data_IF_427401963384
#
_entry.id   IF_427401963384
#
_cell.length_a   1.000
_cell.length_b   1.000
_cell.length_c   1.000
_cell.angle_alpha   90.00
_cell.angle_beta   90.00
_cell.angle_gamma   90.00
#
_symmetry.space_group_name_H-M   'P 1'
#
loop_
_entity.id
_entity.type
_entity.pdbx_description
1 polymer ?
#
# COMPACT_ATOMS: atom_id res chain seq x y z
N UNK A 1 -36.63 -30.86 -2.10
CA UNK A 1 -36.62 -29.46 -2.03
C UNK A 1 -35.49 -28.66 -1.37
N UNK A 2 -35.34 -27.89 -1.71
CA UNK A 2 -34.11 -27.47 -0.87
C UNK A 2 -34.10 -25.62 -1.11
N UNK A 3 -34.02 -24.91 0.15
CA UNK A 3 -34.63 -23.61 1.04
C UNK A 3 -32.82 -23.36 0.87
N UNK A 4 -32.82 -21.89 0.30
CA UNK A 4 -31.30 -20.98 0.22
C UNK A 4 -31.66 -19.89 0.94
N UNK A 5 -30.82 -19.84 1.71
CA UNK A 5 -31.21 -18.34 2.88
C UNK A 5 -29.94 -18.06 2.61
N UNK A 6 -29.45 -16.62 2.05
CA UNK A 6 -28.40 -15.52 2.12
C UNK A 6 -28.42 -14.42 2.53
N UNK A 7 -27.36 -13.92 2.60
CA UNK A 7 -27.17 -12.95 4.09
C UNK A 7 -25.83 -11.87 3.64
N UNK A 8 -25.84 -10.55 3.75
CA UNK A 8 -24.19 -10.22 3.98
C UNK A 8 -24.18 -9.57 5.57
N UNK A 9 -23.47 -10.21 6.01
CA UNK A 9 -22.99 -9.94 7.48
C UNK A 9 -22.43 -8.94 7.60
N UNK A 10 -21.86 -8.00 6.57
CA UNK A 10 -21.10 -6.78 6.90
C UNK A 10 -22.35 -5.96 6.72
N UNK A 11 -23.43 -6.59 6.38
CA UNK A 11 -24.83 -4.97 5.53
C UNK A 11 -25.30 -4.57 6.96
N UNK A 12 -25.48 -3.34 7.47
CA UNK A 12 -26.26 -2.74 8.53
C UNK A 12 -27.35 -2.72 8.82
N UNK A 13 -27.97 -3.37 8.04
CA UNK A 13 -29.25 -4.24 8.07
C UNK A 13 -29.18 -5.57 7.03
N UNK A 14 -28.85 -6.34 7.80
CA UNK A 14 -28.98 -7.65 7.51
C UNK A 14 -30.12 -7.80 6.62
N UNK A 15 -30.69 -7.84 5.51
CA UNK A 15 -31.46 -8.74 4.78
C UNK A 15 -31.52 -10.26 4.80
N UNK A 16 -32.23 -11.03 4.93
CA UNK A 16 -32.25 -12.86 4.77
C UNK A 16 -32.81 -12.74 3.32
N UNK A 17 -32.28 -12.94 2.15
CA UNK A 17 -33.13 -13.43 0.87
C UNK A 17 -33.01 -14.87 1.39
N UNK A 18 -33.80 -15.27 0.68
CA UNK A 18 -34.74 -16.76 1.05
C UNK A 18 -35.37 -17.33 -0.65
N UNK A 19 -34.40 -18.10 -0.42
CA UNK A 19 -34.92 -18.60 -2.38
C UNK A 19 -35.05 -20.13 -1.97
N UNK A 20 -36.07 -21.01 -2.87
CA UNK A 20 -36.06 -22.40 -3.11
C UNK A 20 -35.67 -23.03 -4.36
N UNK A 21 -35.31 -24.15 -4.21
CA UNK A 21 -34.46 -25.35 -5.63
C UNK A 21 -35.18 -26.36 -5.28
N UNK A 22 -35.42 -26.48 -6.98
CA UNK A 22 -35.66 -28.02 -6.98
C UNK A 22 -34.78 -29.72 -6.74
N UNK A 23 -33.21 -28.86 -6.78
CA UNK A 23 -32.22 -29.81 -6.91
C UNK A 23 -31.10 -28.57 -5.84
N UNK A 24 -30.29 -29.50 -5.19
CA UNK A 24 -29.04 -28.98 -4.24
C UNK A 24 -28.27 -28.09 -5.16
N UNK A 25 -27.55 -28.56 -6.65
CA UNK A 25 -26.92 -28.37 -7.49
C UNK A 25 -27.48 -27.48 -8.33
N UNK A 26 -28.45 -26.20 -8.17
CA UNK A 26 -28.91 -25.47 -8.68
C UNK A 26 -29.08 -24.43 -7.73
N UNK A 27 -28.95 -24.69 -6.29
CA UNK A 27 -28.92 -23.88 -5.29
C UNK A 27 -27.33 -23.32 -5.20
N UNK A 28 -26.53 -24.11 -5.77
CA UNK A 28 -25.09 -24.37 -4.95
C UNK A 28 -24.37 -23.43 -6.19
N UNK A 29 -25.06 -23.65 -7.38
CA UNK A 29 -25.08 -22.85 -9.02
C UNK A 29 -25.29 -21.75 -8.46
N UNK A 30 -26.07 -20.96 -8.21
CA UNK A 30 -26.88 -20.24 -7.49
C UNK A 30 -25.98 -19.31 -6.67
N UNK A 31 -25.77 -19.76 -5.79
CA UNK A 31 -24.24 -19.00 -4.68
C UNK A 31 -23.17 -18.99 -5.30
N UNK A 32 -22.64 -19.57 -5.80
CA UNK A 32 -21.78 -19.72 -6.77
C UNK A 32 -21.36 -18.29 -7.62
N UNK A 33 -22.58 -17.75 -8.19
CA UNK A 33 -22.52 -16.98 -9.28
C UNK A 33 -22.94 -15.48 -7.80
N UNK A 34 -23.81 -15.65 -7.31
CA UNK A 34 -24.22 -14.39 -6.65
C UNK A 34 -23.01 -14.12 -5.72
N UNK A 35 -21.90 -14.98 -5.58
CA UNK A 35 -20.43 -14.97 -4.79
C UNK A 35 -19.45 -14.02 -5.50
N UNK A 36 -20.06 -13.89 -6.96
CA UNK A 36 -18.90 -13.43 -7.74
C UNK A 36 -19.46 -11.76 -7.58
N UNK A 37 -20.86 -11.66 -7.65
CA UNK A 37 -21.40 -10.46 -6.98
C UNK A 37 -21.24 -9.70 -5.92
N UNK A 38 -21.17 -10.51 -4.84
CA UNK A 38 -20.82 -9.95 -3.54
C UNK A 38 -19.78 -11.23 -2.66
N UNK A 39 -18.69 -10.68 -2.98
CA UNK A 39 -17.87 -11.60 -2.32
C UNK A 39 -17.87 -12.17 -0.60
N UNK A 40 -18.53 -11.34 -0.14
CA UNK A 40 -19.13 -11.35 1.51
C UNK A 40 -20.40 -11.80 1.70
N UNK A 41 -21.14 -12.49 0.72
CA UNK A 41 -22.14 -13.34 0.88
C UNK A 41 -22.25 -14.37 1.89
N UNK A 42 -22.83 -14.81 2.96
CA UNK A 42 -22.97 -15.85 3.43
C UNK A 42 -24.40 -16.60 3.25
N UNK A 43 -24.24 -18.12 3.19
CA UNK A 43 -25.26 -18.56 2.45
C UNK A 43 -25.73 -19.63 3.37
N UNK A 44 -26.97 -20.38 3.54
CA UNK A 44 -27.27 -21.50 4.06
C UNK A 44 -27.84 -22.53 3.14
N UNK A 45 -27.81 -23.75 2.82
CA UNK A 45 -28.57 -24.41 2.03
C UNK A 45 -29.35 -25.94 2.81
N UNK A 46 -30.53 -25.98 3.01
CA UNK A 46 -30.61 -27.09 3.66
C UNK A 46 -32.12 -27.73 3.29
N UNK A 47 -32.13 -29.37 2.90
CA UNK A 47 -33.37 -29.68 2.59
C UNK A 47 -34.49 -29.28 3.35
N UNK A 48 -36.05 -29.34 2.81
CA UNK A 48 -36.95 -28.61 3.01
C UNK A 48 -38.34 -28.96 2.72
N UNK A 49 -38.95 -29.49 3.74
CA UNK A 49 -40.42 -30.14 3.16
C UNK A 49 -41.73 -29.16 2.94
N UNK A 50 -41.27 -27.98 3.26
CA UNK A 50 -41.99 -26.63 2.81
C UNK A 50 -42.46 -26.38 1.53
N UNK A 51 -43.78 -26.44 0.87
CA UNK A 51 -43.83 -26.06 -0.39
C UNK A 51 -44.11 -24.85 -0.54
N UNK A 52 -43.08 -24.14 -1.58
CA UNK A 52 -43.17 -22.84 -1.92
C UNK A 52 -44.98 -22.65 -2.73
N UNK A 53 -45.53 -21.57 -2.30
CA UNK A 53 -46.95 -21.15 -2.57
C UNK A 53 -46.88 -20.57 -3.86
N UNK A 54 -48.14 -20.24 -4.58
CA UNK A 54 -48.39 -20.05 -5.50
C UNK A 54 -47.85 -18.51 -5.92
N UNK A 55 -47.63 -17.86 -4.82
CA UNK A 55 -46.67 -15.99 -4.66
C UNK A 55 -45.68 -16.15 -4.90
N UNK A 56 -44.59 -17.27 -4.41
CA UNK A 56 -43.16 -17.61 -4.42
C UNK A 56 -42.81 -17.77 -5.66
N UNK A 57 -43.92 -18.74 -6.77
CA UNK A 57 -43.23 -18.84 -7.96
C UNK A 57 -44.07 -17.71 -9.10
N UNK A 58 -44.95 -16.93 -8.93
CA UNK A 58 -45.17 -15.84 -9.41
C UNK A 58 -43.94 -14.18 -8.78
N UNK A 59 -43.25 -14.79 -7.70
CA UNK A 59 -41.90 -13.80 -7.51
C UNK A 59 -40.66 -14.46 -7.88
N UNK A 60 -40.99 -15.04 -8.86
CA UNK A 60 -39.46 -16.24 -9.28
C UNK A 60 -38.73 -16.49 -8.16
N UNK A 61 -39.02 -16.86 -6.89
CA UNK A 61 -38.15 -17.49 -5.59
C UNK A 61 -38.25 -18.96 -5.81
N UNK A 62 -38.57 -19.27 -6.71
CA UNK A 62 -38.79 -20.79 -6.75
C UNK A 62 -37.45 -21.16 -8.42
N UNK A 63 -36.15 -21.92 -8.42
CA UNK A 63 -35.25 -22.00 -9.37
C UNK A 63 -34.83 -20.92 -10.07
N UNK A 64 -35.12 -19.69 -9.10
CA UNK A 64 -34.29 -18.38 -9.64
C UNK A 64 -33.10 -18.65 -10.28
N UNK A 65 -33.08 -18.40 -11.27
CA UNK A 65 -32.10 -18.25 -12.51
C UNK A 65 -30.80 -17.49 -11.96
N UNK A 66 -29.26 -18.03 -11.42
CA UNK A 66 -28.33 -17.21 -11.35
C UNK A 66 -28.01 -16.00 -11.92
N UNK A 67 -27.62 -14.61 -11.04
CA UNK A 67 -27.03 -13.52 -11.49
C UNK A 67 -26.11 -14.05 -12.74
N UNK A 68 -25.91 -13.09 -13.84
CA UNK A 68 -25.28 -13.84 -15.04
C UNK A 68 -23.50 -13.28 -14.82
N UNK A 69 -22.60 -14.36 -15.01
CA UNK A 69 -21.76 -13.72 -14.62
C UNK A 69 -20.83 -14.27 -16.05
N UNK A 70 -19.75 -13.24 -16.37
CA UNK A 70 -18.95 -13.50 -17.37
C UNK A 70 -17.51 -13.97 -17.30
N UNK A 71 -16.47 -14.60 -17.71
CA UNK A 71 -14.99 -14.66 -17.64
C UNK A 71 -14.54 -13.57 -18.32
N UNK A 72 -13.27 -13.21 -17.22
CA UNK A 72 -12.34 -12.72 -17.78
C UNK A 72 -10.74 -13.42 -17.91
N UNK A 73 -10.15 -13.57 -19.08
CA UNK A 73 -9.42 -14.24 -19.35
C UNK A 73 -7.85 -13.33 -19.19
N UNK A 74 -7.24 -13.55 -18.42
CA UNK A 74 -5.96 -12.94 -18.37
C UNK A 74 -4.76 -14.25 -18.98
N UNK A 75 -4.06 -13.70 -20.15
CA UNK A 75 -2.96 -14.35 -20.54
C UNK A 75 -1.53 -13.57 -20.30
N UNK A 76 -0.63 -13.64 -19.72
CA UNK A 76 0.41 -13.74 -18.93
C UNK A 76 1.84 -13.87 -19.98
N UNK A 77 2.32 -13.01 -20.31
CA UNK A 77 3.85 -13.84 -20.93
C UNK A 77 4.92 -12.69 -19.65
N UNK A 78 5.29 -14.23 -19.41
CA UNK A 78 6.82 -13.98 -17.82
C UNK A 78 7.89 -14.63 -18.07
N UNK A 79 9.07 -13.73 -18.19
CA UNK A 79 10.04 -14.24 -18.38
C UNK A 79 10.66 -15.15 -16.60
N UNK A 80 9.91 -14.98 -15.70
CA UNK A 80 10.38 -15.45 -14.66
C UNK A 80 10.04 -16.86 -14.56
N UNK A 81 8.70 -17.15 -15.37
CA UNK A 81 8.61 -18.38 -14.58
C UNK A 81 8.88 -19.92 -15.81
N UNK A 82 8.94 -20.86 -15.18
CA UNK A 82 9.63 -22.28 -16.22
C UNK A 82 8.42 -22.43 -17.65
N UNK A 83 7.11 -21.92 -17.23
CA UNK A 83 6.59 -22.03 -18.51
C UNK A 83 6.30 -20.22 -18.71
N UNK A 84 6.93 -19.95 -19.55
CA UNK A 84 7.10 -18.16 -19.99
C UNK A 84 5.35 -17.62 -20.25
N UNK A 85 4.66 -18.41 -20.73
CA UNK A 85 2.23 -17.95 -20.38
C UNK A 85 2.02 -19.13 -19.91
N UNK A 86 1.33 -18.19 -19.19
CA UNK A 86 0.15 -18.22 -18.22
C UNK A 86 -0.87 -17.71 -18.22
N UNK A 87 -2.32 -18.48 -18.66
CA UNK A 87 -3.85 -17.99 -18.64
C UNK A 87 -4.50 -18.49 -17.43
N UNK A 88 -5.07 -16.91 -17.12
CA UNK A 88 -6.06 -16.54 -15.61
C UNK A 88 -7.07 -16.63 -15.98
N UNK A 89 -8.10 -17.41 -15.89
CA UNK A 89 -9.33 -16.99 -15.62
C UNK A 89 -9.83 -16.66 -14.65
N UNK A 90 -10.69 -15.34 -14.48
CA UNK A 90 -11.61 -14.65 -13.17
C UNK A 90 -13.20 -14.82 -14.00
N UNK A 91 -13.62 -15.50 -12.60
CA UNK A 91 -15.38 -15.07 -12.50
C UNK A 91 -15.16 -13.66 -12.43
N UNK A 92 -16.42 -13.12 -13.23
CA UNK A 92 -16.66 -11.76 -12.80
C UNK A 92 -18.40 -11.17 -13.06
N UNK A 93 -18.67 -10.37 -12.70
CA UNK A 93 -19.92 -9.75 -13.44
C UNK A 93 -20.17 -9.68 -14.43
N UNK A 94 -21.41 -9.57 -15.22
CA UNK A 94 -21.77 -9.21 -16.39
C UNK A 94 -21.60 -7.95 -16.84
N UNK A 95 -21.42 -6.88 -16.21
CA UNK A 95 -21.05 -5.29 -16.08
C UNK A 95 -20.10 -5.13 -16.15
N UNK A 96 -18.81 -5.81 -15.05
CA UNK A 96 -17.45 -5.97 -15.45
C UNK A 96 -16.73 -6.31 -16.26
N UNK A 97 -17.41 -7.37 -17.23
CA UNK A 97 -16.90 -7.97 -17.95
C UNK A 97 -17.07 -6.61 -19.42
N UNK A 98 -17.83 -5.69 -19.30
CA UNK A 98 -18.06 -5.26 -20.05
C UNK A 98 -16.96 -4.19 -20.27
N UNK A 99 -16.07 -3.83 -19.39
CA UNK A 99 -14.76 -3.10 -19.88
C UNK A 99 -13.76 -3.88 -20.58
N UNK A 100 -13.70 -5.36 -20.81
CA UNK A 100 -12.44 -6.00 -21.05
C UNK A 100 -13.58 -6.41 -22.69
N UNK A 101 -14.05 -6.23 -23.11
CA UNK A 101 -15.00 -6.45 -24.49
C UNK A 101 -13.71 -6.43 -25.90
N UNK A 102 -12.76 -5.16 -25.20
CA UNK A 102 -11.76 -5.07 -26.26
C UNK A 102 -10.31 -5.71 -25.64
N UNK A 103 -9.62 -6.49 -26.20
CA UNK A 103 -9.03 -6.84 -25.04
C UNK A 103 -7.78 -5.77 -24.84
N UNK A 104 -7.59 -5.85 -23.67
CA UNK A 104 -6.01 -4.79 -23.17
C UNK A 104 -4.94 -4.99 -22.64
N UNK A 105 -3.87 -4.75 -23.38
CA UNK A 105 -2.75 -4.75 -23.41
C UNK A 105 -1.94 -4.07 -22.24
N UNK A 106 -1.28 -4.58 -21.07
CA UNK A 106 0.00 -4.07 -20.51
C UNK A 106 1.35 -4.44 -20.57
N UNK A 107 2.06 -3.65 -20.32
CA UNK A 107 3.42 -4.10 -20.49
C UNK A 107 4.12 -3.20 -19.02
N UNK A 108 4.91 -4.51 -18.47
CA UNK A 108 5.96 -4.20 -17.64
C UNK A 108 7.15 -3.80 -17.60
N UNK A 109 8.17 -2.75 -17.58
CA UNK A 109 9.40 -3.02 -17.85
C UNK A 109 10.01 -3.83 -17.13
N UNK A 110 11.46 -3.98 -17.30
CA UNK A 110 12.30 -4.97 -16.22
C UNK A 110 12.96 -4.16 -15.46
N UNK A 111 13.14 -2.30 -15.63
CA UNK A 111 13.02 -1.95 -14.30
C UNK A 111 12.33 -1.50 -13.12
N UNK A 112 10.96 -1.91 -13.42
CA UNK A 112 9.97 -1.74 -12.22
C UNK A 112 9.99 -2.49 -11.49
N UNK A 113 9.66 -2.04 -10.17
CA UNK A 113 10.13 -2.61 -8.77
C UNK A 113 11.49 -3.43 -8.73
N UNK A 114 12.28 -2.90 -9.46
CA UNK A 114 13.96 -2.60 -9.00
C UNK A 114 14.08 -2.02 -8.02
N UNK A 115 15.02 -2.02 -7.02
CA UNK A 115 15.60 -1.23 -6.34
C UNK A 115 16.39 -0.09 -6.90
N UNK A 116 16.93 1.19 -6.16
CA UNK A 116 16.92 2.01 -6.88
C UNK A 116 18.65 1.62 -7.48
N UNK A 117 19.87 1.26 -7.05
CA UNK A 117 20.80 1.00 -6.67
C UNK A 117 20.67 0.01 -8.30
N UNK A 118 20.27 -0.76 -7.79
CA UNK A 118 20.13 -2.24 -9.59
C UNK A 118 19.26 -1.45 -10.27
N UNK A 119 18.50 -0.89 -9.98
CA UNK A 119 17.57 -0.10 -11.09
C UNK A 119 18.61 1.32 -12.24
N UNK A 120 19.06 1.91 -11.08
CA UNK A 120 20.81 2.72 -11.91
C UNK A 120 21.18 1.69 -12.73
N UNK A 121 21.91 0.81 -12.49
CA UNK A 121 22.62 0.28 -12.82
C UNK A 121 22.14 -0.41 -14.32
N UNK A 122 21.25 -1.19 -13.99
CA UNK A 122 20.40 -2.02 -15.16
C UNK A 122 19.63 -0.93 -16.67
N UNK A 123 19.45 0.69 -16.00
CA UNK A 123 18.66 1.88 -16.25
C UNK A 123 19.97 1.80 -18.04
N UNK A 124 20.78 1.71 -17.84
CA UNK A 124 21.88 1.42 -18.86
C UNK A 124 22.05 0.51 -19.96
N UNK A 125 20.64 -0.33 -19.88
CA UNK A 125 21.25 -1.83 -20.58
C UNK A 125 19.21 -2.17 -21.21
N UNK A 126 19.01 -1.97 -19.80
CA UNK A 126 17.53 -2.31 -19.80
C UNK A 126 16.24 -1.54 -19.95
N UNK A 127 16.24 0.00 -20.18
CA UNK A 127 15.88 0.93 -20.29
C UNK A 127 14.49 0.52 -21.18
N UNK A 128 14.60 -0.32 -21.67
CA UNK A 128 13.28 -0.27 -22.83
C UNK A 128 12.64 -1.53 -22.89
N UNK A 129 13.19 -2.65 -22.32
CA UNK A 129 13.02 -4.30 -21.83
C UNK A 129 11.79 -4.61 -21.17
N UNK A 130 11.24 -5.82 -21.78
CA UNK A 130 9.68 -5.86 -21.19
C UNK A 130 10.36 -6.85 -20.12
N UNK A 131 9.99 -7.28 -19.23
CA UNK A 131 10.06 -8.62 -18.23
C UNK A 131 8.59 -9.54 -18.31
N UNK A 132 7.31 -8.44 -18.28
CA UNK A 132 6.32 -9.53 -18.45
C UNK A 132 4.78 -8.61 -19.34
N UNK A 133 4.21 -8.85 -20.01
CA UNK A 133 3.25 -8.81 -20.68
C UNK A 133 1.86 -9.06 -20.28
N UNK A 134 0.81 -8.23 -20.20
CA UNK A 134 -0.75 -9.55 -19.74
C UNK A 134 -1.53 -8.43 -20.77
N UNK A 135 -2.02 -9.47 -21.17
CA UNK A 135 -3.19 -9.24 -22.55
C UNK A 135 -4.48 -9.71 -21.32
N UNK A 136 -5.44 -8.71 -20.99
CA UNK A 136 -7.05 -8.94 -20.79
C UNK A 136 -8.18 -8.97 -21.59
N UNK A 137 -8.84 -10.16 -21.72
CA UNK A 137 -9.97 -9.99 -22.14
C UNK A 137 -11.22 -10.94 -22.15
N UNK A 138 -12.24 -11.28 -22.89
CA UNK A 138 -13.15 -11.56 -22.78
C UNK A 138 -13.55 -12.98 -23.64
N UNK A 139 -12.55 -12.67 -24.80
CA UNK A 139 -12.69 -14.10 -25.61
C UNK A 139 -11.03 -14.70 -25.28
N UNK A 140 -11.17 -16.09 -24.20
CA UNK A 140 -9.76 -17.15 -24.53
C UNK A 140 -9.22 -17.16 -26.18
N UNK A 141 -9.19 -17.41 -26.99
CA UNK A 141 -8.51 -18.05 -28.01
C UNK A 141 -7.70 -16.70 -29.02
N UNK A 142 -8.79 -15.28 -28.33
CA UNK A 142 -8.11 -13.90 -29.14
C UNK A 142 -7.56 -13.03 -28.32
N UNK A 143 -7.62 -13.42 -26.83
CA UNK A 143 -6.88 -12.93 -25.84
C UNK A 143 -5.16 -13.81 -25.62
N UNK A 144 -5.09 -14.94 -25.78
CA UNK A 144 -3.94 -15.93 -26.77
C UNK A 144 -3.12 -15.51 -27.41
N UNK A 145 -3.97 -15.53 -28.71
CA UNK A 145 -3.62 -14.67 -29.72
C UNK A 145 -2.71 -13.63 -29.56
N UNK A 146 -3.46 -12.50 -29.05
CA UNK A 146 -2.35 -11.00 -28.74
C UNK A 146 -1.39 -10.94 -28.26
N UNK A 147 -1.70 -11.93 -27.27
CA UNK A 147 -0.65 -12.01 -26.89
C UNK A 147 0.89 -12.63 -27.21
N UNK A 148 0.46 -13.64 -28.05
CA UNK A 148 1.53 -14.43 -29.05
C UNK A 148 2.29 -13.62 -30.04
N UNK A 149 1.27 -13.07 -30.70
CA UNK A 149 1.70 -11.54 -31.10
C UNK A 149 2.55 -10.82 -30.97
N UNK A 150 2.01 -9.78 -29.88
CA UNK A 150 2.93 -8.99 -29.15
C UNK A 150 4.52 -9.61 -28.54
N UNK A 151 4.03 -10.35 -28.13
CA UNK A 151 5.23 -11.54 -27.93
C UNK A 151 6.41 -11.61 -29.36
N UNK A 152 5.97 -11.66 -29.86
CA UNK A 152 7.35 -12.66 -31.08
C UNK A 152 7.24 -11.20 -31.71
N UNK A 153 6.31 -9.91 -32.02
CA UNK A 153 6.76 -8.95 -32.19
C UNK A 153 8.09 -8.21 -31.48
N UNK A 154 8.08 -8.02 -30.53
CA UNK A 154 8.54 -7.23 -29.19
C UNK A 154 10.42 -8.44 -29.22
N UNK A 155 10.05 -9.82 -29.61
CA UNK A 155 11.10 -10.64 -29.81
C UNK A 155 12.09 -10.49 -30.39
N UNK A 156 11.07 -10.09 -32.07
CA UNK A 156 11.80 -9.41 -33.32
C UNK A 156 12.44 -8.64 -33.10
N UNK A 157 12.09 -7.43 -32.09
CA UNK A 157 12.34 -5.66 -32.18
C UNK A 157 13.42 -5.96 -30.55
N UNK A 158 13.98 -7.35 -30.45
CA UNK A 158 14.71 -7.51 -28.85
C UNK A 158 14.15 -6.57 -28.21
N UNK A 159 13.48 -6.02 -27.78
CA UNK A 159 12.73 -5.59 -26.80
C UNK A 159 12.21 -6.12 -25.70
N UNK A 160 12.55 -7.99 -25.65
CA UNK A 160 12.05 -8.52 -24.67
C UNK A 160 13.55 -9.36 -23.65
N UNK A 161 13.61 -9.10 -22.33
CA UNK A 161 14.49 -9.66 -21.87
C UNK A 161 14.95 -11.05 -21.67
N UNK A 162 15.95 -11.45 -21.86
CA UNK A 162 16.80 -12.64 -21.74
C UNK A 162 16.59 -13.72 -20.53
N UNK A 163 16.14 -14.56 -20.36
CA UNK A 163 15.87 -15.40 -18.98
C UNK A 163 17.32 -14.59 -18.26
N UNK A 164 18.29 -15.24 -18.63
CA UNK A 164 19.82 -15.39 -18.22
C UNK A 164 20.07 -14.29 -17.54
N UNK A 165 19.59 -13.04 -17.99
CA UNK A 165 19.18 -11.09 -18.18
C UNK A 165 18.39 -11.43 -16.82
N UNK A 166 17.21 -11.60 -16.99
CA UNK A 166 16.05 -12.12 -15.92
C UNK A 166 16.84 -12.10 -14.15
N UNK A 167 17.56 -13.50 -14.53
CA UNK A 167 18.00 -14.41 -13.70
C UNK A 167 19.35 -13.50 -12.98
N UNK A 168 20.16 -12.44 -13.44
CA UNK A 168 21.30 -11.79 -13.36
C UNK A 168 20.46 -10.78 -12.38
N UNK A 169 19.37 -9.89 -13.07
CA UNK A 169 18.91 -8.58 -12.66
C UNK A 169 18.52 -9.05 -11.29
N UNK A 170 17.21 -10.34 -11.08
CA UNK A 170 16.41 -10.62 -9.83
C UNK A 170 18.02 -11.04 -8.55
N UNK A 171 18.92 -11.95 -9.35
CA UNK A 171 20.08 -11.91 -8.17
C UNK A 171 20.47 -10.63 -7.63
N UNK A 172 21.26 -9.52 -8.77
CA UNK A 172 21.24 -8.33 -8.18
C UNK A 172 20.34 -7.50 -7.53
N UNK A 173 18.95 -7.23 -7.75
CA UNK A 173 18.16 -6.88 -6.69
C UNK A 173 18.22 -7.30 -5.15
N UNK A 174 18.17 -8.90 -5.38
CA UNK A 174 17.85 -9.52 -3.97
C UNK A 174 19.54 -9.30 -3.40
N UNK A 175 20.62 -8.94 -3.88
CA UNK A 175 21.65 -8.68 -3.39
C UNK A 175 21.83 -7.65 -2.72
N UNK A 176 21.32 -5.88 -3.02
CA UNK A 176 20.69 -4.87 -2.74
C UNK A 176 19.96 -4.91 -1.65
N UNK A 177 18.94 -5.55 -1.50
CA UNK A 177 17.86 -5.97 -0.20
C UNK A 177 18.86 -6.41 0.83
N UNK A 178 19.50 -7.84 0.28
CA UNK A 178 20.21 -8.15 1.68
C UNK A 178 21.06 -7.35 2.09
N UNK A 179 21.82 -6.77 1.24
CA UNK A 179 23.24 -5.73 1.79
C UNK A 179 22.72 -4.48 2.51
N UNK A 180 21.63 -3.83 2.22
CA UNK A 180 21.09 -2.54 2.48
C UNK A 180 20.09 -2.21 3.09
N UNK A 181 19.30 -3.02 2.62
CA UNK A 181 17.64 -2.62 3.55
C UNK A 181 17.41 -3.82 4.42
N UNK A 182 17.23 -5.24 4.19
CA UNK A 182 17.09 -6.25 4.70
C UNK A 182 17.62 -6.26 6.57
N UNK A 183 19.07 -5.47 6.69
CA UNK A 183 19.28 -5.59 8.03
C UNK A 183 18.90 -4.65 9.25
N UNK A 184 18.67 -3.17 8.14
CA UNK A 184 17.69 -1.83 8.86
C UNK A 184 15.99 -2.59 9.04
N UNK A 185 15.27 -2.83 8.56
CA UNK A 185 14.39 -3.87 8.81
C UNK A 185 14.37 -4.36 9.55
N UNK A 186 15.06 -5.40 9.92
CA UNK A 186 15.30 -6.31 11.21
C UNK A 186 15.52 -5.76 12.51
N UNK A 187 16.60 -4.96 12.14
CA UNK A 187 16.86 -3.74 13.73
C UNK A 187 16.13 -2.81 13.95
N UNK A 188 15.44 -2.53 13.29
CA UNK A 188 14.13 -1.81 13.38
C UNK A 188 12.90 -2.53 13.95
N UNK A 189 12.79 -3.77 13.85
CA UNK A 189 11.70 -4.71 14.13
C UNK A 189 12.18 -5.12 15.26
N UNK A 190 13.45 -5.52 15.87
CA UNK A 190 13.85 -6.13 17.36
C UNK A 190 13.60 -4.70 18.11
N UNK A 191 14.56 -3.65 17.72
CA UNK A 191 13.78 -1.82 18.32
C UNK A 191 12.05 -2.28 18.76
N UNK A 192 11.04 -2.19 17.73
CA UNK A 192 10.22 -1.91 17.76
C UNK A 192 9.02 -2.81 18.94
N UNK A 193 9.98 -4.30 18.83
CA UNK A 193 9.47 -4.98 19.49
C UNK A 193 9.98 -4.96 21.16
N UNK A 194 11.26 -4.62 21.13
CA UNK A 194 11.85 -3.87 22.55
C UNK A 194 11.30 -3.40 23.41
N UNK A 195 10.57 -2.26 22.56
CA UNK A 195 9.60 -0.81 23.27
C UNK A 195 8.26 -1.55 23.47
N UNK A 196 7.41 -2.41 22.44
CA UNK A 196 5.94 -2.67 23.00
C UNK A 196 6.27 -3.74 24.44
N UNK A 197 7.09 -4.56 24.55
CA UNK A 197 7.63 -5.45 25.90
C UNK A 197 8.04 -4.59 26.72
N UNK A 198 8.39 -3.32 26.58
CA UNK A 198 8.75 -2.70 27.93
C UNK A 198 8.00 -1.87 28.51
N UNK A 199 7.20 -2.10 29.66
CA UNK A 199 6.61 -1.71 29.96
C UNK A 199 6.52 -1.16 31.50
N UNK A 200 7.92 -0.90 31.69
CA UNK A 200 8.49 -0.42 32.60
C UNK A 200 8.49 1.09 32.66
N UNK A 201 8.96 2.38 33.90
CA UNK A 201 8.95 3.28 33.79
C UNK A 201 10.33 3.70 33.77
N UNK A 202 11.22 2.56 34.05
CA UNK A 202 12.76 2.92 34.07
C UNK A 202 13.47 2.72 32.38
N UNK A 203 14.15 3.28 32.26
CA UNK A 203 15.19 3.52 31.20
C UNK A 203 15.79 2.16 30.61
N UNK A 204 15.23 1.56 29.49
CA UNK A 204 15.63 0.04 29.51
C UNK A 204 17.18 -0.29 28.43
N UNK A 205 18.26 -0.37 29.39
CA UNK A 205 19.74 -0.18 28.86
C UNK A 205 20.10 -0.62 27.68
N UNK A 206 18.87 -1.83 27.40
CA UNK A 206 19.08 -3.27 25.91
C UNK A 206 18.57 -2.26 24.64
N UNK A 207 17.36 -1.36 25.19
CA UNK A 207 16.65 -0.61 24.26
C UNK A 207 17.41 0.63 23.85
N UNK A 208 18.12 1.70 24.67
CA UNK A 208 18.87 2.29 24.35
C UNK A 208 20.08 1.87 23.02
N UNK A 209 21.16 0.69 23.58
CA UNK A 209 22.02 0.33 23.22
C UNK A 209 21.49 -0.47 21.74
N UNK A 210 20.24 -0.84 21.65
CA UNK A 210 20.14 -1.65 20.03
C UNK A 210 19.54 -0.39 19.28
N UNK A 211 18.79 0.57 20.00
CA UNK A 211 18.36 1.87 18.82
C UNK A 211 19.90 2.82 18.77
N UNK A 212 21.00 2.58 19.51
CA UNK A 212 22.21 3.09 19.57
C UNK A 212 22.72 2.89 18.00
N UNK A 213 22.88 1.24 18.20
CA UNK A 213 23.53 0.20 16.93
C UNK A 213 22.65 0.55 15.65
N UNK A 214 21.20 0.65 15.50
CA UNK A 214 20.69 0.99 14.49
C UNK A 214 20.70 2.04 14.21
N UNK A 215 21.16 3.12 14.46
CA UNK A 215 21.28 4.62 14.11
C UNK A 215 22.87 4.95 13.53
N UNK A 216 23.50 3.72 13.92
CA UNK A 216 25.09 3.56 13.36
C UNK A 216 25.10 3.01 11.84
N UNK A 217 24.81 1.68 11.94
CA UNK A 217 24.24 0.91 11.03
C UNK A 217 23.58 1.83 9.96
N UNK A 218 22.58 1.96 10.24
CA UNK A 218 21.48 3.16 9.21
C UNK A 218 22.71 4.42 8.71
N UNK A 219 23.45 4.83 9.46
CA UNK A 219 24.60 5.77 8.83
C UNK A 219 25.27 4.93 7.92
N UNK A 220 26.02 4.17 8.60
CA UNK A 220 26.62 3.59 7.66
C UNK A 220 26.34 3.09 6.24
N UNK A 221 25.35 2.35 6.10
CA UNK A 221 24.58 1.76 5.00
C UNK A 221 23.91 2.66 4.26
N UNK A 222 23.34 4.19 5.04
CA UNK A 222 23.52 4.90 3.89
C UNK A 222 24.41 5.45 3.38
N UNK A 223 25.27 6.11 3.44
CA UNK A 223 26.88 6.63 3.30
C UNK A 223 27.37 5.40 2.00
N UNK A 224 27.37 4.10 2.49
CA UNK A 224 27.88 3.31 1.38
C UNK A 224 26.79 2.98 0.04
N UNK A 225 25.61 2.87 0.05
CA UNK A 225 24.09 3.47 -0.67
C UNK A 225 24.53 4.67 -1.59
N UNK A 226 24.74 5.26 -0.81
CA UNK A 226 25.08 6.68 -1.65
C UNK A 226 26.23 7.04 -2.46
N UNK A 227 26.89 6.51 -1.72
CA UNK A 227 28.39 6.83 -2.48
C UNK A 227 28.34 5.62 -3.99
N UNK A 228 27.90 4.21 -3.77
CA UNK A 228 27.11 3.51 -4.82
C UNK A 228 26.20 3.95 -5.59
N UNK A 229 25.35 4.83 -5.61
CA UNK A 229 24.85 5.85 -6.43
C UNK A 229 25.54 7.11 -7.54
N UNK A 230 26.67 7.05 -6.90
CA UNK A 230 26.80 8.55 -7.04
C UNK A 230 26.47 9.74 -6.88
N UNK A 231 25.81 10.04 -5.76
CA UNK A 231 25.58 11.14 -5.09
C UNK A 231 26.49 11.50 -3.87
N UNK A 232 26.36 13.07 -3.36
CA UNK A 232 27.31 13.05 -2.28
C UNK A 232 26.64 13.02 -1.36
N UNK A 233 27.24 12.43 -0.14
CA UNK A 233 26.62 11.72 0.74
C UNK A 233 26.17 13.09 2.17
N UNK A 234 24.52 12.85 2.09
CA UNK A 234 24.33 14.09 2.71
C UNK A 234 25.28 14.34 3.51
N UNK A 235 25.59 13.19 4.64
CA UNK A 235 26.52 12.96 5.50
C UNK A 235 27.92 12.60 5.81
N UNK A 236 28.54 14.16 5.27
CA UNK A 236 29.69 13.84 5.63
C UNK A 236 30.41 14.22 6.91
N UNK A 237 29.75 14.30 7.92
CA UNK A 237 29.75 14.72 9.31
C UNK A 237 28.63 14.02 9.53
N UNK A 238 28.36 12.85 10.40
CA UNK A 238 27.68 12.01 10.97
C UNK A 238 27.04 12.05 12.33
N UNK A 239 26.04 12.97 12.60
CA UNK A 239 25.69 13.86 14.09
C UNK A 239 25.66 12.40 15.00
N UNK A 240 25.89 11.18 14.53
CA UNK A 240 25.72 10.44 16.13
C UNK A 240 27.13 9.87 16.33
N UNK A 241 28.21 9.67 15.17
CA UNK A 241 29.49 9.72 15.55
C UNK A 241 30.10 10.06 16.99
N UNK A 242 29.49 11.70 17.46
CA UNK A 242 30.19 12.37 17.98
C UNK A 242 29.59 12.64 19.67
N UNK A 243 28.21 12.21 19.87
CA UNK A 243 27.62 12.68 20.88
C UNK A 243 27.67 11.07 22.33
N UNK A 244 27.56 11.88 22.76
CA UNK A 244 27.35 11.01 24.51
C UNK A 244 26.08 9.88 24.38
N UNK A 245 26.20 8.41 24.39
CA UNK A 245 25.14 7.91 24.79
C UNK A 245 23.77 8.80 25.65
N UNK A 246 24.21 9.69 26.76
CA UNK A 246 23.19 10.46 27.43
C UNK A 246 23.07 11.54 26.59
N UNK A 247 23.32 12.25 26.00
CA UNK A 247 22.72 13.15 24.85
C UNK A 247 22.06 12.53 23.53
N UNK A 248 22.27 11.04 23.50
CA UNK A 248 21.10 10.22 22.30
C UNK A 248 20.24 9.95 23.11
N UNK A 249 19.96 9.73 24.49
CA UNK A 249 19.10 9.18 24.89
C UNK A 249 17.92 10.38 25.70
N UNK A 250 18.92 11.55 25.52
CA UNK A 250 18.23 12.80 26.05
C UNK A 250 16.84 13.78 24.52
N UNK A 251 17.83 13.10 23.40
CA UNK A 251 17.48 13.31 22.16
C UNK A 251 16.61 12.33 21.99
N UNK A 252 16.63 11.18 22.16
CA UNK A 252 15.44 10.04 22.05
C UNK A 252 14.06 10.31 23.04
N UNK A 253 14.23 11.05 24.02
CA UNK A 253 13.52 11.27 25.82
C UNK A 253 13.08 12.56 25.03
N UNK A 254 13.47 14.02 25.05
CA UNK A 254 12.86 15.10 23.87
C UNK A 254 11.96 14.61 22.89
N UNK A 255 12.44 13.70 21.89
CA UNK A 255 11.72 13.04 20.75
C UNK A 255 10.26 12.21 21.06
N UNK A 256 10.28 11.58 22.33
CA UNK A 256 9.19 11.08 22.53
C UNK A 256 8.34 11.82 23.30
N UNK A 257 8.61 12.72 24.21
CA UNK A 257 8.22 13.78 24.72
C UNK A 257 6.78 14.44 23.34
N UNK A 258 8.11 15.30 22.46
CA UNK A 258 7.74 15.15 21.26
C UNK A 258 6.39 14.40 20.05
N UNK A 259 6.92 13.26 20.17
CA UNK A 259 5.80 12.21 19.79
C UNK A 259 4.82 12.51 20.46
N UNK A 260 4.72 11.90 22.21
CA UNK A 260 3.60 12.17 22.75
C UNK A 260 2.59 13.70 22.53
N UNK A 261 3.42 14.64 22.63
CA UNK A 261 3.14 15.88 22.51
C UNK A 261 2.16 16.04 21.08
N UNK A 262 2.71 15.61 19.88
CA UNK A 262 2.24 15.62 18.54
C UNK A 262 1.56 15.00 17.94
N UNK A 263 1.22 13.38 18.94
CA UNK A 263 -0.10 12.59 19.07
C UNK A 263 -1.71 13.49 20.25
N UNK A 264 -0.82 13.55 20.91
CA UNK A 264 -1.92 14.81 21.65
C UNK A 264 -2.68 15.80 20.54
N UNK A 265 -2.00 16.58 19.71
CA UNK A 265 -2.13 17.47 18.63
C UNK A 265 -3.33 16.83 17.60
N UNK A 266 -2.84 15.81 17.14
CA UNK A 266 -3.61 14.67 16.50
C UNK A 266 -4.81 14.30 16.66
N UNK A 267 -5.04 14.09 18.12
CA UNK A 267 -6.29 13.44 18.31
C UNK A 267 -7.02 14.72 19.03
N UNK A 268 -6.40 15.75 19.58
CA UNK A 268 -7.21 17.48 19.46
C UNK A 268 -7.38 17.71 17.92
N UNK A 269 -7.23 17.19 17.26
CA UNK A 269 -7.51 18.10 15.66
C UNK A 269 -8.47 16.97 15.55
N UNK A 270 -8.74 15.66 15.63
CA UNK A 270 -9.62 14.48 15.72
C UNK A 270 -10.91 15.09 16.25
N UNK A 271 -10.50 15.00 17.14
CA UNK A 271 -11.75 15.48 18.02
C UNK A 271 -12.74 16.89 17.40
N UNK A 272 -11.56 18.22 17.73
CA UNK A 272 -12.13 18.97 16.84
C UNK A 272 -12.83 18.99 15.70
N UNK A 273 -12.45 18.09 14.53
CA UNK A 273 -13.00 18.18 13.05
C UNK A 273 -14.18 18.01 13.32
N UNK A 274 -14.79 16.43 14.53
CA UNK A 274 -15.55 16.18 15.20
C UNK A 274 -16.81 16.78 15.70
N UNK A 275 -16.32 18.15 16.40
CA UNK A 275 -17.48 19.33 16.57
C UNK A 275 -17.06 19.47 18.16
N UNK A 276 -16.09 18.58 18.77
CA UNK A 276 -15.79 18.62 20.54
C UNK A 276 -15.52 20.10 20.85
N UNK A 277 -15.81 20.53 21.85
CA UNK A 277 -15.46 21.90 22.52
C UNK A 277 -14.34 21.84 22.87
N UNK A 278 -13.64 22.69 23.14
CA UNK A 278 -12.27 23.08 23.93
C UNK A 278 -12.04 22.53 25.08
N UNK A 279 -13.36 23.06 25.99
CA UNK A 279 -13.59 22.25 27.31
C UNK A 279 -13.84 20.97 27.31
N UNK A 280 -14.01 20.41 26.25
CA UNK A 280 -14.32 18.95 26.37
C UNK A 280 -13.18 18.18 26.40
N UNK A 281 -12.36 18.46 25.33
CA UNK A 281 -10.86 18.36 24.89
C UNK A 281 -9.84 18.76 26.39
N UNK A 282 -10.34 19.70 27.10
CA UNK A 282 -9.42 20.25 28.82
C UNK A 282 -8.99 18.84 29.27
N UNK A 283 -10.82 19.03 29.74
CA UNK A 283 -10.95 17.31 30.49
C UNK A 283 -10.15 15.93 30.01
N UNK A 284 -10.17 15.42 28.75
CA UNK A 284 -9.97 14.71 28.36
C UNK A 284 -8.28 14.58 28.47
N UNK A 285 -7.35 15.51 28.40
CA UNK A 285 -6.11 15.65 28.69
C UNK A 285 -5.59 15.96 30.09
N UNK A 286 -6.52 15.28 30.96
CA UNK A 286 -5.94 15.56 32.35
C UNK A 286 -6.78 16.56 32.68
N UNK A 287 -7.77 17.06 32.86
CA UNK A 287 -8.25 18.70 33.65
C UNK A 287 -7.81 19.79 33.59
N UNK A 288 -7.12 19.76 31.87
CA UNK A 288 -6.64 21.33 31.95
C UNK A 288 -8.05 22.18 31.20
N UNK A 289 -7.45 23.24 32.13
CA UNK A 289 -9.04 23.88 31.76
C UNK A 289 -8.83 23.92 30.11
N UNK A 290 -10.15 24.81 29.67
CA UNK A 290 -10.40 25.18 28.23
C UNK A 290 -9.80 26.26 27.57
N UNK A 291 -9.11 27.18 28.27
CA UNK A 291 -8.20 28.25 27.76
C UNK A 291 -6.74 27.53 27.75
N UNK A 292 -6.45 26.51 28.37
CA UNK A 292 -4.76 26.16 28.62
C UNK A 292 -5.13 25.30 27.17
N UNK A 293 -5.91 24.39 27.19
CA UNK A 293 -6.08 23.76 25.97
C UNK A 293 -5.93 24.92 24.61
N UNK A 294 -7.15 25.77 24.47
CA UNK A 294 -6.98 26.54 23.41
C UNK A 294 -5.71 27.00 23.08
N UNK A 295 -4.86 27.60 24.45
CA UNK A 295 -3.47 28.36 23.74
C UNK A 295 -2.77 27.70 23.56
N UNK A 296 -2.73 26.24 23.76
CA UNK A 296 -2.05 24.82 24.03
C UNK A 296 -2.25 24.28 22.52
N UNK A 297 -3.14 24.36 22.04
CA UNK A 297 -3.29 24.13 20.51
C UNK A 297 -4.05 24.19 19.54
N UNK A 298 -4.66 25.35 19.74
CA UNK A 298 -5.49 25.83 18.24
C UNK A 298 -4.24 26.49 17.21
N UNK A 299 -3.20 26.74 17.30
CA UNK A 299 -2.10 27.35 16.77
C UNK A 299 -1.66 25.96 16.07
N UNK A 300 -1.29 24.40 16.99
CA UNK A 300 -0.69 23.44 16.25
C UNK A 300 -1.93 23.29 15.41
N UNK A 301 -2.94 22.66 15.46
CA UNK A 301 -4.14 22.59 14.68
C UNK A 301 -4.29 23.10 12.94
N UNK A 302 -3.80 24.30 13.24
CA UNK A 302 -3.46 25.20 12.12
C UNK A 302 -5.18 25.99 12.08
N UNK A 303 -5.31 26.41 13.38
CA UNK A 303 -6.61 27.63 13.74
C UNK A 303 -5.70 28.60 13.30
N UNK A 304 -4.46 28.83 13.09
CA UNK A 304 -4.15 30.23 13.10
C UNK A 304 -2.16 29.94 12.36
N UNK A 305 -2.25 30.50 10.97
CA UNK A 305 -0.93 31.04 10.09
C UNK A 305 0.27 30.88 10.31
N UNK A 306 1.65 30.78 9.59
CA UNK A 306 1.55 30.83 7.99
C UNK A 306 3.42 30.24 7.89
N UNK A 307 3.85 30.28 6.95
CA UNK A 307 5.03 29.78 6.08
C UNK A 307 5.45 28.49 6.59
N UNK A 308 5.59 26.90 6.99
CA UNK A 308 6.69 26.46 7.01
C UNK A 308 6.04 25.25 5.96
N UNK A 309 6.74 24.71 5.18
CA UNK A 309 6.38 23.69 4.31
C UNK A 309 5.57 22.42 4.48
N UNK A 310 5.14 22.57 3.88
CA UNK A 310 3.86 21.38 3.90
C UNK A 310 4.26 20.17 3.45
N UNK A 311 4.39 18.98 3.87
CA UNK A 311 4.69 17.46 3.80
C UNK A 311 3.17 17.03 2.96
N UNK A 312 2.96 16.14 2.21
CA UNK A 312 1.87 15.41 1.68
C UNK A 312 2.60 14.47 1.13
N UNK A 313 1.82 13.43 0.83
CA UNK A 313 1.66 12.21 0.11
C UNK A 313 0.72 12.67 -0.70
N UNK A 314 1.21 12.53 -2.38
CA UNK A 314 0.49 13.00 -3.44
C UNK A 314 0.57 11.84 -4.46
N UNK A 315 -1.09 11.20 -5.16
CA UNK A 315 -0.99 11.00 -6.07
C UNK A 315 -1.07 11.45 -7.02
N UNK A 316 0.04 11.19 -8.28
CA UNK A 316 -0.07 11.48 -10.01
C UNK A 316 -0.59 10.93 -10.58
N UNK A 317 -1.40 11.06 -11.94
CA UNK A 317 -2.05 10.10 -12.12
C UNK A 317 -1.23 10.21 -13.71
N UNK A 318 -1.34 8.78 -14.63
CA UNK A 318 -0.75 8.82 -15.87
C UNK A 318 -0.18 10.31 -16.93
N UNK A 319 -1.02 11.24 -16.38
CA UNK A 319 -1.18 13.12 -17.28
C UNK A 319 -0.28 13.69 -16.29
N UNK A 320 0.59 12.95 -15.01
CA UNK A 320 1.43 14.01 -14.41
C UNK A 320 0.90 15.12 -13.57
N UNK A 321 -0.84 15.04 -13.49
CA UNK A 321 -1.51 15.96 -12.69
C UNK A 321 -1.77 15.27 -11.34
N UNK A 322 -1.83 15.87 -10.40
CA UNK A 322 -1.85 16.01 -8.82
C UNK A 322 -3.32 15.35 -8.61
N UNK A 323 -3.88 13.91 -8.94
CA UNK A 323 -5.47 13.36 -8.25
C UNK A 323 -5.57 13.29 -7.63
N UNK A 324 -4.94 13.58 -5.88
CA UNK A 324 -5.60 13.16 -4.55
C UNK A 324 -4.13 14.07 -3.86
N UNK A 325 -3.94 14.49 -3.16
CA UNK A 325 -3.59 14.97 -1.88
C UNK A 325 -3.88 14.75 -0.62
N UNK A 326 -2.81 13.39 0.18
CA UNK A 326 -3.10 13.98 1.75
C UNK A 326 -2.41 14.74 2.66
N UNK A 327 -2.13 15.29 2.93
CA UNK A 327 -1.73 16.12 4.28
C UNK A 327 -0.90 15.73 4.93
N UNK A 328 0.47 15.56 5.61
CA UNK A 328 0.88 15.04 6.87
C UNK A 328 0.73 16.29 8.10
N UNK A 329 1.63 17.06 7.66
CA UNK A 329 2.29 18.24 8.43
C UNK A 329 3.33 18.80 8.28
N UNK A 330 3.75 19.82 8.81
CA UNK A 330 4.81 20.43 8.54
C UNK A 330 5.89 19.64 9.21
N UNK A 331 7.31 20.06 8.52
CA UNK A 331 8.61 18.93 8.42
C UNK A 331 8.60 18.33 10.32
N UNK A 332 8.27 17.35 10.87
CA UNK A 332 8.39 17.28 12.27
C UNK A 332 9.24 15.93 12.70
N UNK A 333 9.59 15.63 13.89
CA UNK A 333 10.73 14.31 13.79
C UNK A 333 9.61 13.05 13.49
N UNK A 334 8.36 13.00 13.92
CA UNK A 334 7.59 12.19 13.74
C UNK A 334 6.79 12.16 12.48
N UNK A 335 7.47 12.68 11.16
CA UNK A 335 7.42 12.33 10.09
C UNK A 335 8.52 12.36 9.69
N UNK A 336 8.53 10.68 9.80
CA UNK A 336 9.71 9.90 9.48
C UNK A 336 9.68 8.74 8.56
N UNK A 337 10.55 8.07 8.13
CA UNK A 337 9.95 7.02 7.50
C UNK A 337 9.04 5.50 7.59
N UNK A 338 8.98 5.45 8.77
CA UNK A 338 8.07 4.85 9.14
C UNK A 338 6.42 5.45 9.62
N UNK A 339 6.04 6.54 10.12
CA UNK A 339 5.01 7.10 10.10
C UNK A 339 4.02 7.53 8.17
N UNK A 340 4.99 7.52 7.35
CA UNK A 340 5.20 7.94 6.37
C UNK A 340 4.88 6.54 5.59
N UNK A 341 5.12 5.75 5.83
CA UNK A 341 5.35 4.32 5.05
C UNK A 341 4.15 3.83 5.88
N UNK A 342 3.63 3.39 6.71
CA UNK A 342 2.62 3.13 6.99
C UNK A 342 0.86 3.88 6.49
N UNK A 343 1.09 5.13 6.41
CA UNK A 343 0.29 5.96 5.65
C UNK A 343 0.27 5.31 4.28
N UNK A 344 1.43 5.19 3.60
CA UNK A 344 1.16 5.08 1.84
C UNK A 344 0.81 3.32 2.04
N UNK A 345 1.27 2.98 2.91
CA UNK A 345 1.44 0.90 3.05
C UNK A 345 -0.80 0.96 3.09
N UNK A 346 -1.49 1.89 3.54
CA UNK A 346 -2.81 2.23 3.77
C UNK A 346 -3.39 1.90 2.21
N UNK A 347 -2.27 3.46 1.63
CA UNK A 347 -3.04 3.77 0.29
C UNK A 347 -2.59 3.03 -0.86
N UNK A 348 -1.53 2.39 -1.08
CA UNK A 348 -0.69 1.40 -1.75
C UNK A 348 -1.32 0.20 -1.92
N UNK A 349 -1.68 -0.13 -3.10
CA UNK A 349 -1.73 -2.30 -3.15
C UNK A 349 -0.34 -2.16 -3.20
N UNK A 350 0.66 -1.18 -4.37
CA UNK A 350 1.47 -2.14 -4.39
C UNK A 350 2.90 -0.81 -3.63
N UNK A 351 3.43 -1.55 -2.73
CA UNK A 351 4.51 -0.47 -2.08
C UNK A 351 5.82 -0.65 -2.92
N UNK A 352 6.26 0.33 -3.10
CA UNK A 352 7.87 0.22 -3.81
C UNK A 352 8.94 -0.31 -2.64
N UNK A 353 9.62 -1.76 -2.27
CA UNK A 353 9.99 -1.91 -0.99
C UNK A 353 11.14 -1.34 -0.67
N UNK A 354 11.71 0.20 -1.43
CA UNK A 354 12.93 1.12 -1.36
C UNK A 354 11.71 2.44 -0.34
N UNK A 355 10.70 1.89 -0.59
CA UNK A 355 10.10 3.10 -0.38
C UNK A 355 10.29 4.20 1.26
N UNK A 356 10.77 3.37 2.40
CA UNK A 356 11.26 3.68 3.86
C UNK A 356 12.41 4.55 3.30
N UNK A 357 13.23 3.78 2.46
CA UNK A 357 14.37 5.01 2.46
C UNK A 357 14.44 5.49 1.69
N UNK A 358 13.05 5.76 0.45
CA UNK A 358 12.94 6.84 -0.30
C UNK A 358 12.55 8.53 0.69
N UNK A 359 11.37 7.78 1.22
CA UNK A 359 11.32 8.53 2.11
C UNK A 359 12.43 9.26 3.23
N UNK A 360 12.67 8.21 3.85
CA UNK A 360 14.00 8.96 4.86
C UNK A 360 14.67 10.39 4.04
N UNK A 361 15.57 9.81 2.91
CA UNK A 361 15.88 10.75 2.47
C UNK A 361 15.29 12.42 1.88
N UNK A 362 14.07 12.17 1.70
CA UNK A 362 13.35 13.05 0.72
C UNK A 362 12.62 14.17 1.82
N UNK A 363 12.84 13.34 3.26
CA UNK A 363 12.61 13.89 5.38
C UNK A 363 14.25 14.86 5.21
N UNK A 364 15.39 14.32 5.18
CA UNK A 364 16.52 14.64 5.03
C UNK A 364 16.97 15.86 4.18
N UNK A 365 16.68 15.99 2.79
CA UNK A 365 16.79 17.14 2.24
C UNK A 365 15.45 18.02 2.08
N UNK A 366 15.97 19.01 2.34
CA UNK A 366 15.08 20.13 2.49
C UNK A 366 14.52 20.94 1.06
N UNK A 367 15.18 20.97 0.38
CA UNK A 367 15.16 21.23 -1.02
C UNK A 367 14.21 20.29 -1.91
N UNK A 368 14.59 19.29 -1.51
CA UNK A 368 13.57 17.93 -2.61
C UNK A 368 12.14 18.45 -2.44
N UNK A 369 11.52 19.05 -3.92
CA UNK A 369 9.74 18.84 -3.78
C UNK A 369 9.42 18.02 -3.95
N UNK A 370 9.48 16.97 -4.40
CA UNK A 370 8.89 15.86 -5.13
C UNK A 370 10.03 14.53 -5.05
N UNK A 371 9.21 13.86 -4.15
CA UNK A 371 10.08 12.14 -3.67
C UNK A 371 9.84 11.75 -5.17
N UNK A 372 11.26 10.13 -5.44
CA UNK A 372 10.85 8.85 -6.07
C UNK A 372 9.75 8.59 -5.91
N UNK A 373 9.24 7.60 -6.74
CA UNK A 373 7.57 6.99 -6.69
C UNK A 373 7.80 6.55 -5.55
N UNK A 374 7.03 5.66 -4.40
CA UNK A 374 6.96 4.91 -3.31
C UNK A 374 5.91 3.82 -3.62
N UNK A 375 4.85 4.12 -4.54
CA UNK A 375 4.13 3.32 -4.68
C UNK A 375 3.01 3.21 -5.42
N UNK A 376 2.11 2.45 -5.66
CA UNK A 376 0.67 2.83 -6.96
C UNK A 376 -0.57 2.49 -6.25
N UNK A 377 -1.82 3.03 -6.84
CA UNK A 377 -2.79 3.07 -5.94
C UNK A 377 -3.46 1.75 -6.43
N UNK A 378 -4.66 1.39 -6.33
CA UNK A 378 -5.52 -0.06 -6.90
C UNK A 378 -6.15 0.70 -8.71
N UNK A 379 -6.23 2.37 -8.72
CA UNK A 379 -6.68 2.54 -10.14
C UNK A 379 -5.35 2.83 -10.81
N UNK A 380 -4.46 2.72 -10.10
CA UNK A 380 -3.04 2.88 -11.19
C UNK A 380 -2.18 4.18 -11.14
N UNK A 381 -2.74 5.35 -10.48
CA UNK A 381 -1.80 6.16 -9.96
C UNK A 381 -0.73 5.90 -9.27
N UNK A 382 0.60 6.31 -9.19
CA UNK A 382 1.50 6.54 -8.66
C UNK A 382 1.71 7.34 -7.45
N UNK A 383 1.69 7.22 -6.35
CA UNK A 383 2.41 7.91 -5.02
C UNK A 383 3.45 8.44 -4.56
N UNK A 384 3.74 9.48 -4.31
CA UNK A 384 5.35 10.34 -4.09
C UNK A 384 5.11 11.63 -2.77
N UNK A 385 5.65 11.60 -2.41
CA UNK A 385 5.81 12.34 -1.26
C UNK A 385 5.95 14.38 -1.97
N UNK A 386 5.16 15.02 -1.85
CA UNK A 386 5.59 16.68 -2.50
C UNK A 386 5.73 17.57 -0.94
N UNK A 387 6.90 18.34 -1.40
CA UNK A 387 6.02 19.76 -0.56
C UNK A 387 6.04 20.95 -1.22
N UNK A 388 4.97 21.56 -0.22
CA UNK A 388 4.77 22.63 -1.15
C UNK A 388 4.95 23.99 0.20
N UNK A 389 5.46 24.90 -0.61
CA UNK A 389 6.18 26.54 -0.37
C UNK A 389 4.68 27.30 -0.55
N UNK A 390 3.71 26.67 0.35
CA UNK A 390 2.65 28.28 0.24
C UNK A 390 3.06 29.20 1.29
#
# INVERSE_FOLDING_TARGET
>A
MFLLSQWNGQHPQPFIETLWFTTESGAHAYVANSKVWDPALDHEIVPTQDQPTPDDYRRELVDRRPPEVAAIYTAIWDIGDADPITVKEQRVSAHAAHEFTSPRTTFTLVTEHLHPLTRQKASRWAYDLFARIEVAGVDRPQTEAILATTVNDLRSSDKLITREQAIELAAANAAEQRNYFEPLNKAEHEIHQLSITDSRADINPELAARTWHFFEDRAAKERSYSQELGFPSLQTEAPYLGESPLELANRIATRHEQIGHQWRIAAVRAERARGARWEDIGEALGGISKQTAWNRYATLIGEDKDNDPHIFLVSIDDTGKIAREYWFAHRSPVINSYTVGSVLEQFATDTDPSAPFLIARFLADDNAKLSPLLGTTTEGPGLYLHRDHK
#
